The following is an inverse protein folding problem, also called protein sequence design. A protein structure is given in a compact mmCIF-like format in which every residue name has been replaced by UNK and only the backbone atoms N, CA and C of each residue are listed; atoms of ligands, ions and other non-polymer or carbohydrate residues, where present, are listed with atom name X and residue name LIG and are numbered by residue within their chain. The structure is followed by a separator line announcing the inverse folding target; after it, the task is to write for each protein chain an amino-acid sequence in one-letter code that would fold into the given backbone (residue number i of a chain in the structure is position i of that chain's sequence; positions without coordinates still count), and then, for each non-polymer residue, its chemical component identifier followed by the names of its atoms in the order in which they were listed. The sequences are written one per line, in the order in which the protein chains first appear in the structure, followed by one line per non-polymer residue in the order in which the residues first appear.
data_IF_782085795849
#
_entry.id   IF_782085795849
#
_cell.length_a   1.000
_cell.length_b   1.000
_cell.length_c   1.000
_cell.angle_alpha   90.00
_cell.angle_beta   90.00
_cell.angle_gamma   90.00
#
_symmetry.space_group_name_H-M   'P 1'
#
loop_
_entity.id
_entity.type
_entity.pdbx_description
1 polymer ?
#
# COMPACT_ATOMS: atom_id res chain seq x y z
N UNK A 1 -4.19 -9.39 -9.53
CA UNK A 1 -3.89 -9.57 -11.07
C UNK A 1 -4.39 -8.69 -11.91
N UNK A 2 -5.71 -7.34 -11.54
CA UNK A 2 -6.14 -6.46 -12.60
C UNK A 2 -5.41 -5.25 -12.11
N UNK A 3 -4.90 -5.06 -11.23
CA UNK A 3 -4.03 -3.24 -11.34
C UNK A 3 -2.50 -3.63 -11.74
N UNK A 4 -2.23 -4.65 -11.72
CA UNK A 4 -1.08 -5.41 -12.84
C UNK A 4 -1.10 -5.31 -13.84
N UNK A 5 -1.72 -5.84 -14.63
CA UNK A 5 -2.14 -5.74 -15.74
C UNK A 5 -2.68 -4.65 -16.71
N UNK A 6 -3.22 -3.62 -15.78
CA UNK A 6 -3.65 -1.89 -15.99
C UNK A 6 -2.36 -1.45 -16.43
N UNK A 7 -1.88 -1.64 -15.19
CA UNK A 7 -0.32 -0.64 -15.19
C UNK A 7 0.78 -1.07 -16.38
N UNK A 8 0.79 -2.48 -16.86
CA UNK A 8 1.16 -2.90 -17.79
C UNK A 8 0.64 -2.42 -19.28
N UNK A 9 -0.61 -2.48 -19.53
CA UNK A 9 -1.15 -1.53 -20.88
C UNK A 9 -0.76 -0.28 -20.70
N UNK A 10 -0.85 0.45 -19.42
CA UNK A 10 -0.66 2.29 -19.41
C UNK A 10 1.39 2.18 -20.14
N UNK A 11 1.72 1.29 -19.54
CA UNK A 11 3.28 1.47 -19.67
C UNK A 11 3.43 1.06 -21.30
N UNK A 12 2.86 0.34 -22.02
CA UNK A 12 2.55 -0.40 -23.32
C UNK A 12 2.09 0.93 -24.26
N UNK A 13 0.87 1.67 -23.69
CA UNK A 13 0.61 2.62 -24.42
C UNK A 13 1.09 4.11 -24.37
N UNK A 14 2.59 4.00 -23.72
CA UNK A 14 2.61 5.39 -23.37
C UNK A 14 4.31 5.70 -23.36
N UNK A 15 4.81 6.29 -24.49
CA UNK A 15 6.14 6.56 -24.58
C UNK A 15 7.29 6.75 -23.45
N UNK A 16 8.52 6.04 -23.01
CA UNK A 16 9.23 5.87 -22.30
C UNK A 16 9.16 7.70 -21.53
N UNK A 17 9.45 7.91 -22.18
CA UNK A 17 9.86 10.05 -21.66
C UNK A 17 8.77 10.35 -21.30
N UNK A 18 7.60 9.80 -21.00
CA UNK A 18 6.03 10.21 -20.19
C UNK A 18 5.05 9.05 -19.54
N UNK A 19 6.07 8.11 -19.24
CA UNK A 19 5.64 6.76 -17.92
C UNK A 19 5.46 7.15 -16.54
N UNK A 20 6.90 7.70 -16.62
CA UNK A 20 6.74 8.43 -14.89
C UNK A 20 5.82 8.92 -14.90
N UNK A 21 5.00 10.09 -15.55
CA UNK A 21 4.21 10.69 -15.48
C UNK A 21 2.53 10.10 -15.37
N UNK A 22 2.59 9.45 -16.16
CA UNK A 22 1.28 8.43 -16.33
C UNK A 22 1.17 7.43 -15.23
N UNK A 23 2.45 7.04 -14.42
CA UNK A 23 2.27 6.42 -13.59
C UNK A 23 1.97 6.94 -12.12
N UNK A 24 2.32 8.62 -12.21
CA UNK A 24 2.40 9.44 -11.32
C UNK A 24 0.55 9.67 -11.06
N UNK A 25 0.16 10.11 -12.93
CA UNK A 25 -1.61 10.04 -12.44
C UNK A 25 -2.24 9.05 -11.76
N UNK A 26 -1.55 8.03 -12.29
CA UNK A 26 -2.16 6.25 -11.80
C UNK A 26 -2.43 6.04 -10.42
N UNK A 27 -1.05 6.57 -9.78
CA UNK A 27 -1.38 6.76 -8.29
C UNK A 27 -1.93 7.87 -7.56
N UNK A 28 -2.02 8.82 -8.84
CA UNK A 28 -3.36 9.92 -7.55
C UNK A 28 -4.55 9.48 -7.77
N UNK A 29 -4.95 8.93 -9.40
CA UNK A 29 -5.95 7.99 -8.97
C UNK A 29 -6.72 7.71 -7.97
N UNK A 30 -5.75 6.35 -7.80
CA UNK A 30 -6.16 5.41 -6.82
C UNK A 30 -6.16 6.35 -5.89
N UNK A 31 -5.24 6.95 -5.26
CA UNK A 31 -5.76 7.80 -4.04
C UNK A 31 -6.72 8.40 -3.65
N UNK A 32 -7.02 9.74 -4.59
CA UNK A 32 -8.21 10.24 -4.95
C UNK A 32 -9.22 9.42 -5.02
N UNK A 33 -9.39 8.04 -5.41
CA UNK A 33 -10.64 7.21 -5.34
C UNK A 33 -10.95 6.59 -3.64
N UNK A 34 -9.98 6.38 -3.55
CA UNK A 34 -9.55 5.68 -1.45
C UNK A 34 -10.44 6.94 -1.11
N UNK A 35 -9.62 8.10 -1.12
CA UNK A 35 -10.24 9.32 -0.39
C UNK A 35 -11.76 9.87 -0.61
N UNK A 36 -12.32 9.57 -2.22
CA UNK A 36 -13.94 9.71 -2.07
C UNK A 36 -14.40 9.03 -1.82
N UNK A 37 -14.05 7.00 -2.61
CA UNK A 37 -14.49 6.58 -1.38
C UNK A 37 -14.95 6.48 0.29
N UNK A 38 -14.04 6.88 1.12
CA UNK A 38 -13.92 7.00 2.13
C UNK A 38 -15.36 8.30 2.71
N UNK A 39 -15.10 9.76 1.69
CA UNK A 39 -15.62 10.39 2.44
C UNK A 39 -17.58 9.95 1.71
N UNK A 40 -17.48 9.25 0.82
CA UNK A 40 -18.77 8.98 0.27
C UNK A 40 -19.60 7.69 0.94
N UNK A 41 -18.30 6.57 1.44
CA UNK A 41 -19.14 5.26 1.67
C UNK A 41 -20.40 5.41 2.49
N UNK A 42 -20.28 6.45 3.98
CA UNK A 42 -21.86 6.13 4.62
C UNK A 42 -22.84 6.80 4.08
N UNK A 43 -22.95 7.89 3.03
CA UNK A 43 -23.89 8.48 2.43
C UNK A 43 -24.12 7.98 1.75
N UNK A 44 -23.86 6.70 0.29
CA UNK A 44 -23.65 5.82 -0.55
C UNK A 44 -24.55 4.64 0.11
N UNK A 45 -24.14 4.04 1.33
CA UNK A 45 -24.37 3.38 1.97
C UNK A 45 -25.85 3.22 2.42
N UNK A 46 -26.25 3.92 2.88
CA UNK A 46 -27.38 4.74 3.65
C UNK A 46 -28.54 4.61 2.75
N UNK A 47 -28.00 5.68 1.52
CA UNK A 47 -29.01 5.92 0.12
C UNK A 47 -29.57 4.51 -0.61
N UNK A 48 -28.16 3.94 -0.74
CA UNK A 48 -27.99 3.03 -1.38
C UNK A 48 -28.47 1.61 -1.16
N UNK A 49 -28.51 1.17 -0.15
CA UNK A 49 -28.29 0.10 1.02
C UNK A 49 -26.90 -0.66 0.78
N UNK A 50 -26.56 -1.95 1.17
CA UNK A 50 -25.48 -2.87 0.58
C UNK A 50 -25.99 -3.54 -0.85
N UNK A 51 -27.12 -3.64 -0.92
CA UNK A 51 -27.78 -4.27 -2.39
C UNK A 51 -27.28 -3.34 -3.24
N UNK A 52 -27.70 -1.69 -3.77
CA UNK A 52 -27.13 -1.06 -4.04
C UNK A 52 -25.61 -0.54 -4.22
N UNK A 53 -25.11 -0.57 -3.60
CA UNK A 53 -23.45 -0.72 -3.49
C UNK A 53 -22.80 -2.03 -4.59
N UNK A 54 -23.43 -3.19 -4.58
CA UNK A 54 -23.39 -4.24 -5.19
C UNK A 54 -23.31 -4.01 -6.75
N UNK A 55 -25.13 -3.41 -6.96
CA UNK A 55 -24.76 -2.65 -8.49
C UNK A 55 -24.03 -1.67 -8.84
N UNK A 56 -24.00 -0.90 -8.14
CA UNK A 56 -23.07 0.49 -8.05
C UNK A 56 -21.90 0.09 -8.60
N UNK A 57 -21.19 -0.68 -7.49
CA UNK A 57 -19.54 -1.55 -8.11
C UNK A 57 -19.74 -2.56 -9.71
N UNK A 58 -20.80 -3.21 -10.00
CA UNK A 58 -20.94 -3.52 -10.79
C UNK A 58 -21.22 -2.67 -12.37
N UNK A 59 -22.30 -1.74 -12.23
CA UNK A 59 -21.58 -0.72 -12.76
C UNK A 59 -20.55 -0.21 -13.52
N UNK A 60 -19.66 0.41 -12.27
CA UNK A 60 -18.24 0.69 -12.70
C UNK A 60 -17.07 -0.42 -13.26
N UNK A 61 -18.21 -1.71 -13.03
CA UNK A 61 -16.97 -2.74 -13.62
C UNK A 61 -16.82 -2.64 -14.97
N UNK A 62 -18.53 -2.63 -15.69
CA UNK A 62 -18.71 -2.24 -16.99
C UNK A 62 -18.10 -1.00 -18.01
N UNK A 63 -18.64 -0.24 -17.09
CA UNK A 63 -17.87 1.40 -17.74
C UNK A 63 -16.36 1.14 -17.67
N UNK A 64 -15.52 0.84 -16.56
CA UNK A 64 -14.34 -0.02 -16.82
C UNK A 64 -13.98 -0.84 -17.84
N UNK A 65 -14.96 -1.66 -18.19
CA UNK A 65 -14.68 -2.46 -19.49
C UNK A 65 -14.39 -1.72 -20.69
N UNK A 66 -16.07 -0.59 -20.92
CA UNK A 66 -16.01 -0.06 -21.95
C UNK A 66 -15.14 0.73 -22.28
N UNK A 67 -14.65 1.71 -21.27
CA UNK A 67 -12.72 2.69 -21.15
C UNK A 67 -12.49 1.90 -22.04
N UNK A 68 -11.77 0.53 -21.48
CA UNK A 68 -10.36 -0.57 -21.61
C UNK A 68 -10.79 -0.59 -23.24
N UNK A 69 -12.42 -0.95 -23.78
CA UNK A 69 -12.17 -1.71 -25.31
C UNK A 69 -12.23 -0.19 -26.04
N UNK A 70 -12.27 0.71 -25.72
CA UNK A 70 -11.64 1.88 -26.45
C UNK A 70 -9.98 2.40 -26.73
N UNK A 71 -9.67 2.14 -26.21
CA UNK A 71 -8.05 2.05 -25.96
C UNK A 71 -7.50 1.38 -27.17
N UNK A 72 -6.69 2.20 -27.83
CA UNK A 72 -6.06 1.18 -28.81
C UNK A 72 -5.37 0.48 -29.07
N UNK A 73 -5.55 -0.80 -29.66
CA UNK A 73 -4.38 -1.95 -29.96
C UNK A 73 -3.20 -1.43 -29.73
N UNK A 74 -2.50 -1.50 -29.17
CA UNK A 74 -0.88 -2.00 -29.20
C UNK A 74 -0.22 -3.27 -29.76
N UNK A 75 -0.49 -3.23 -30.88
CA UNK A 75 0.51 -4.41 -31.41
C UNK A 75 1.26 -5.38 -29.95
N UNK A 76 1.06 -6.75 -29.99
CA UNK A 76 2.15 -7.00 -29.16
C UNK A 76 3.54 -6.93 -29.40
N UNK A 77 4.35 -6.14 -28.82
CA UNK A 77 5.88 -5.89 -28.90
C UNK A 77 6.19 -7.58 -28.27
N UNK A 78 6.38 -8.14 -29.39
CA UNK A 78 7.00 -9.60 -29.56
C UNK A 78 8.03 -9.36 -28.07
N UNK A 79 8.03 -10.50 -26.95
CA UNK A 79 8.40 -10.42 -25.69
C UNK A 79 9.93 -10.74 -25.96
N UNK A 80 10.92 -10.15 -27.04
CA UNK A 80 12.41 -10.70 -27.22
C UNK A 80 12.90 -10.29 -25.83
N UNK A 81 12.92 -11.11 -24.70
CA UNK A 81 13.04 -11.27 -23.24
C UNK A 81 13.21 -12.97 -23.32
N UNK A 82 13.76 -13.75 -23.68
CA UNK A 82 14.19 -15.08 -24.07
C UNK A 82 13.46 -16.33 -23.07
N UNK A 83 12.94 -16.99 -23.39
CA UNK A 83 12.84 -18.44 -23.12
C UNK A 83 13.97 -19.10 -22.44
N UNK A 84 15.00 -17.95 -21.63
CA UNK A 84 16.22 -18.59 -21.10
C UNK A 84 15.56 -18.77 -19.61
N UNK A 85 16.74 -19.62 -18.90
CA UNK A 85 16.07 -19.87 -17.31
C UNK A 85 16.00 -18.73 -16.47
N UNK A 86 14.99 -18.53 -16.05
CA UNK A 86 14.63 -17.38 -15.28
C UNK A 86 15.67 -17.11 -14.26
N UNK A 87 16.52 -15.80 -14.36
CA UNK A 87 17.72 -15.71 -13.15
C UNK A 87 17.50 -15.82 -11.77
N UNK A 88 18.15 -15.80 -11.10
CA UNK A 88 18.11 -15.80 -9.37
C UNK A 88 17.23 -15.06 -9.00
N UNK A 89 16.60 -15.45 -7.90
CA UNK A 89 14.91 -14.89 -7.29
C UNK A 89 16.01 -13.77 -6.32
N UNK A 90 16.97 -13.65 -6.48
CA UNK A 90 17.70 -12.52 -5.18
C UNK A 90 16.87 -12.53 -4.07
N UNK A 91 17.11 -10.92 -3.39
CA UNK A 91 16.54 -10.90 -1.91
C UNK A 91 15.27 -10.41 -2.33
N UNK A 92 14.42 -10.77 -3.36
CA UNK A 92 12.78 -10.37 -3.66
C UNK A 92 12.10 -11.23 -2.54
N UNK A 93 12.44 -12.17 -1.79
CA UNK A 93 11.64 -12.79 -0.91
C UNK A 93 11.39 -11.70 0.38
N UNK A 94 12.53 -10.66 0.37
CA UNK A 94 12.37 -9.65 1.68
C UNK A 94 11.65 -8.60 1.34
N UNK A 95 10.87 -8.16 0.00
CA UNK A 95 10.11 -7.40 -0.53
C UNK A 95 8.82 -8.17 -0.58
N UNK A 96 8.58 -9.10 -1.07
CA UNK A 96 7.52 -10.17 -0.68
C UNK A 96 6.86 -10.42 0.44
N UNK A 97 7.80 -10.55 1.61
CA UNK A 97 7.24 -10.61 3.04
C UNK A 97 6.97 -9.43 3.55
N UNK A 98 7.77 -8.31 2.81
CA UNK A 98 7.44 -7.06 3.34
C UNK A 98 5.69 -6.16 3.13
N UNK A 99 6.09 -6.65 1.80
CA UNK A 99 4.45 -6.08 1.33
C UNK A 99 3.27 -6.65 1.84
N UNK A 100 3.51 -8.32 1.93
CA UNK A 100 3.03 -8.97 2.48
C UNK A 100 2.36 -8.54 3.71
N UNK A 101 3.53 -8.01 4.91
CA UNK A 101 3.15 -6.83 6.33
C UNK A 101 2.63 -6.29 5.90
N UNK A 102 3.08 -5.02 5.50
CA UNK A 102 2.34 -3.75 5.27
C UNK A 102 0.88 -4.23 5.03
N UNK A 103 0.66 -4.78 3.88
CA UNK A 103 -0.92 -4.88 3.43
C UNK A 103 -1.76 -5.77 4.80
N UNK A 104 -1.75 -6.39 5.36
CA UNK A 104 -1.88 -7.29 6.88
C UNK A 104 -2.14 -6.47 7.46
N UNK A 105 -0.94 -5.45 8.21
CA UNK A 105 -1.25 -4.54 8.97
C UNK A 105 -2.06 -3.45 8.51
N UNK A 106 -2.67 -2.90 7.06
CA UNK A 106 -3.43 -2.06 6.55
C UNK A 106 -4.84 -2.42 6.96
N UNK A 107 -5.04 -4.00 6.77
CA UNK A 107 -6.17 -4.55 6.59
C UNK A 107 -6.88 -4.75 8.06
N UNK A 108 -6.00 -5.19 9.19
CA UNK A 108 -6.12 -5.31 10.59
C UNK A 108 -6.04 -3.93 10.89
N UNK A 109 -6.03 -2.87 10.50
CA UNK A 109 -5.78 -1.59 10.95
C UNK A 109 -7.67 -0.72 10.65
N UNK A 110 -7.47 -1.21 9.53
CA UNK A 110 -9.21 -1.00 8.85
C UNK A 110 -9.86 -1.78 9.53
N UNK A 111 -9.99 -2.60 9.84
CA UNK A 111 -11.11 -3.97 10.91
C UNK A 111 -11.11 -3.21 12.09
N UNK A 112 -9.88 -2.72 13.27
CA UNK A 112 -9.68 -2.83 14.48
C UNK A 112 -9.90 -1.63 14.47
N UNK A 113 -9.41 -0.44 13.88
CA UNK A 113 -9.38 0.78 14.39
C UNK A 113 -10.95 1.63 14.57
N UNK A 114 -11.53 1.43 13.41
CA UNK A 114 -12.91 1.73 13.60
C UNK A 114 -13.85 1.76 14.56
N UNK A 115 -14.21 0.42 15.14
CA UNK A 115 -14.21 0.37 16.41
C UNK A 115 -13.97 1.01 17.86
N UNK A 116 -12.90 0.97 17.61
CA UNK A 116 -11.46 1.69 19.02
C UNK A 116 -12.22 2.88 18.54
N UNK A 117 -12.32 3.71 17.74
CA UNK A 117 -12.75 4.93 17.40
C UNK A 117 -14.55 5.83 18.23
N UNK A 118 -15.29 4.56 17.29
CA UNK A 118 -16.29 4.30 18.36
C UNK A 118 -16.45 4.62 19.62
N UNK A 119 -15.96 3.39 20.45
CA UNK A 119 -15.86 2.93 21.73
C UNK A 119 -15.21 4.44 22.88
N UNK A 120 -14.16 4.75 22.25
CA UNK A 120 -13.35 5.85 22.67
C UNK A 120 -13.24 7.33 22.18
N UNK A 121 -13.46 7.65 21.36
CA UNK A 121 -13.62 8.70 21.04
C UNK A 121 -14.96 9.73 20.75
N UNK A 122 -16.36 8.52 20.82
CA UNK A 122 -17.58 8.50 19.99
C UNK A 122 -17.90 8.96 18.71
N UNK A 123 -17.09 8.33 18.33
CA UNK A 123 -16.81 9.29 16.92
C UNK A 123 -17.41 8.48 15.76
N UNK A 124 -19.05 8.50 15.67
CA UNK A 124 -19.96 7.47 14.94
C UNK A 124 -18.74 7.23 13.31
N UNK A 125 -19.40 6.43 12.68
CA UNK A 125 -18.23 6.06 11.25
C UNK A 125 -18.42 6.93 10.23
N UNK A 126 -19.84 7.48 10.44
CA UNK A 126 -19.78 8.86 9.66
C UNK A 126 -19.30 9.81 9.21
N UNK A 127 -17.92 10.21 10.69
CA UNK A 127 -17.61 11.16 10.89
C UNK A 127 -15.82 10.48 11.11
N UNK A 128 -16.13 9.44 10.55
CA UNK A 128 -14.40 8.86 10.83
C UNK A 128 -13.19 9.30 9.60
N UNK A 129 -14.44 9.87 8.33
CA UNK A 129 -13.37 10.64 7.64
C UNK A 129 -12.78 12.06 7.96
N UNK A 130 -13.07 12.47 9.19
CA UNK A 130 -12.64 13.76 9.77
C UNK A 130 -11.34 13.62 10.20
N UNK A 131 -11.32 12.13 10.56
CA UNK A 131 -9.69 11.69 11.20
C UNK A 131 -8.83 11.73 9.83
N UNK A 132 -9.24 10.70 8.84
CA UNK A 132 -8.73 9.54 7.88
C UNK A 132 -8.44 10.63 6.75
N UNK A 133 -9.23 11.73 6.48
CA UNK A 133 -8.85 12.40 4.93
C UNK A 133 -7.24 13.46 5.44
N UNK A 134 -7.87 14.07 6.52
CA UNK A 134 -6.96 15.22 6.91
C UNK A 134 -5.19 14.45 7.38
N UNK A 135 -5.17 13.65 8.26
CA UNK A 135 -4.03 12.55 8.60
C UNK A 135 -3.79 12.07 6.99
N UNK A 136 -4.51 11.59 6.40
CA UNK A 136 -3.54 11.23 5.20
C UNK A 136 -3.34 11.74 4.17
N UNK A 137 -3.49 12.83 3.69
CA UNK A 137 -3.48 14.14 2.98
C UNK A 137 -2.31 14.78 3.78
N UNK A 138 -2.30 15.02 4.94
CA UNK A 138 -1.06 15.18 5.35
C UNK A 138 -0.03 14.39 5.07
N UNK A 139 -0.09 13.64 5.38
CA UNK A 139 1.16 12.30 5.39
C UNK A 139 1.37 12.34 3.84
N UNK A 140 0.38 12.50 2.93
CA UNK A 140 1.10 12.89 1.45
C UNK A 140 2.14 14.12 1.15
N UNK A 141 1.22 15.23 1.99
CA UNK A 141 2.21 16.12 2.00
C UNK A 141 3.55 15.92 2.47
N UNK A 142 3.87 15.98 3.81
CA UNK A 142 5.03 15.20 4.40
C UNK A 142 6.05 14.42 3.65
N UNK A 143 5.23 13.09 3.32
CA UNK A 143 6.27 12.46 2.28
C UNK A 143 6.43 12.63 1.17
N UNK A 144 5.98 13.40 -0.28
CA UNK A 144 6.65 13.62 -1.14
C UNK A 144 7.73 14.03 -1.09
N UNK A 145 8.24 15.38 -0.47
CA UNK A 145 9.45 15.63 -0.54
C UNK A 145 10.59 15.17 0.01
N UNK A 146 10.05 13.63 0.75
CA UNK A 146 11.22 12.85 1.32
C UNK A 146 11.21 11.57 0.22
N UNK A 147 10.10 11.46 -0.80
CA UNK A 147 10.36 10.30 -2.03
C UNK A 147 11.37 10.77 -2.69
N UNK A 148 10.91 12.62 -3.26
CA UNK A 148 11.68 12.72 -4.43
C UNK A 148 13.18 13.14 -3.83
N UNK A 149 13.32 13.02 -2.54
CA UNK A 149 14.79 12.92 -2.21
C UNK A 149 15.66 12.03 -2.01
N UNK A 150 14.80 10.70 -1.53
CA UNK A 150 15.00 9.20 -1.74
C UNK A 150 15.00 8.60 -2.96
N UNK A 151 14.22 9.23 -3.84
CA UNK A 151 14.35 8.20 -5.18
C UNK A 151 15.63 9.01 -6.06
N UNK A 152 15.98 10.30 -5.81
CA UNK A 152 17.19 10.96 -6.62
C UNK A 152 18.62 10.12 -5.89
N UNK A 153 18.66 9.83 -4.72
CA UNK A 153 19.59 8.58 -4.02
C UNK A 153 19.54 7.37 -4.73
N UNK A 154 18.59 7.17 -5.53
CA UNK A 154 18.38 5.68 -5.14
C UNK A 154 18.41 4.81 -4.42
N UNK A 155 18.11 5.61 -2.68
CA UNK A 155 18.39 4.66 -2.05
C UNK A 155 17.62 4.28 -0.98
N UNK A 156 15.78 4.33 -1.66
CA UNK A 156 14.84 3.68 -1.20
C UNK A 156 15.11 2.36 -0.36
N UNK A 157 15.67 1.77 -0.11
CA UNK A 157 15.74 0.32 0.55
C UNK A 157 16.64 0.43 1.84
N UNK A 158 17.22 1.66 1.57
CA UNK A 158 17.49 2.18 3.22
C UNK A 158 16.94 2.65 4.64
N UNK A 159 15.47 2.72 3.66
CA UNK A 159 14.70 3.71 4.44
C UNK A 159 13.12 2.83 4.71
N UNK A 160 12.87 1.30 4.32
CA UNK A 160 12.56 0.21 4.57
C UNK A 160 12.38 -0.18 6.30
N UNK A 161 13.37 -0.15 6.93
CA UNK A 161 13.40 -0.21 8.53
C UNK A 161 12.45 1.01 8.83
N UNK A 162 13.17 2.04 9.24
CA UNK A 162 12.42 2.87 9.65
C UNK A 162 11.35 3.42 9.37
N UNK A 163 10.48 3.27 8.05
CA UNK A 163 8.98 3.23 7.91
C UNK A 163 8.33 2.26 8.14
N UNK A 164 9.06 0.52 8.49
CA UNK A 164 8.33 -0.34 9.26
C UNK A 164 8.40 0.93 11.07
N UNK A 165 9.40 1.08 11.20
CA UNK A 165 9.57 1.56 12.79
C UNK A 165 8.54 2.80 13.01
N UNK A 166 8.13 3.23 12.30
CA UNK A 166 6.99 4.13 12.04
C UNK A 166 5.67 3.87 12.59
N UNK A 167 5.43 2.93 10.89
CA UNK A 167 4.29 1.86 11.55
C UNK A 167 4.07 1.26 13.15
N UNK A 168 4.98 0.56 13.62
CA UNK A 168 5.48 -0.11 14.52
C UNK A 168 5.19 1.37 16.18
N UNK A 169 5.77 2.17 15.87
CA UNK A 169 5.42 3.51 16.86
C UNK A 169 3.74 3.80 16.65
N UNK A 170 3.41 4.04 15.78
CA UNK A 170 2.34 4.34 15.40
C UNK A 170 1.00 3.57 15.84
N UNK A 171 1.36 1.87 15.69
CA UNK A 171 0.10 1.12 15.75
C UNK A 171 0.27 0.41 17.33
N UNK A 172 1.47 0.81 18.24
CA UNK A 172 1.27 0.78 19.06
C UNK A 172 1.12 1.99 20.17
N UNK A 173 1.37 3.06 19.18
CA UNK A 173 0.73 4.21 20.72
C UNK A 173 -0.87 4.76 20.30
N UNK A 174 -1.71 4.25 18.96
CA UNK A 174 -2.81 4.21 18.67
C UNK A 174 -3.83 4.19 19.86
N UNK A 175 -3.69 2.87 20.83
CA UNK A 175 -4.52 2.39 22.04
C UNK A 175 -4.44 3.78 23.07
N UNK A 176 -3.13 4.15 23.02
CA UNK A 176 -2.90 5.01 24.35
C UNK A 176 -3.44 6.25 24.00
N UNK A 177 -3.49 6.95 22.60
CA UNK A 177 -4.11 8.28 22.49
C UNK A 177 -5.11 9.04 23.21
N UNK A 178 -4.96 9.35 24.45
CA UNK A 178 -6.14 10.32 25.35
C UNK A 178 -6.25 11.51 24.86
N UNK A 179 -5.84 12.20 23.70
CA UNK A 179 -6.47 13.14 23.06
C UNK A 179 -6.37 13.32 22.04
N UNK A 180 -7.76 13.53 20.87
CA UNK A 180 -7.53 13.85 19.94
C UNK A 180 -6.57 14.06 18.77
N UNK A 181 -5.80 15.28 18.93
CA UNK A 181 -4.77 15.73 18.42
C UNK A 181 -3.48 14.93 18.40
N UNK A 182 -3.38 14.10 19.21
CA UNK A 182 -2.25 12.75 19.96
C UNK A 182 -2.46 11.79 18.63
N UNK A 183 -3.59 11.05 18.52
CA UNK A 183 -4.27 11.26 17.87
C UNK A 183 -4.21 10.86 16.11
N UNK A 184 -4.57 12.14 15.87
CA UNK A 184 -4.55 12.81 14.53
C UNK A 184 -2.75 12.75 14.12
N UNK A 185 -2.19 12.99 15.23
CA UNK A 185 -0.07 12.66 14.97
C UNK A 185 -0.22 11.21 14.98
N UNK A 186 -0.47 10.29 15.69
CA UNK A 186 -0.59 8.92 15.23
C UNK A 186 -0.14 8.59 14.28
N UNK A 187 -1.99 8.70 13.84
CA UNK A 187 -2.09 8.21 12.50
C UNK A 187 -1.66 8.83 11.52
N UNK A 188 -1.39 10.19 11.48
CA UNK A 188 -0.55 10.84 10.63
C UNK A 188 1.09 10.39 10.16
N UNK A 189 1.60 9.70 11.45
CA UNK A 189 2.80 8.62 11.11
C UNK A 189 2.55 7.56 10.90
N UNK A 190 1.26 6.68 11.15
CA UNK A 190 1.17 5.49 10.11
C UNK A 190 0.95 5.68 9.07
N UNK A 191 0.57 6.92 8.15
CA UNK A 191 0.15 6.51 6.99
C UNK A 191 1.60 7.28 6.41
N UNK A 192 2.55 8.12 6.74
CA UNK A 192 3.40 8.49 6.69
C UNK A 192 4.64 7.29 6.18
N UNK A 193 4.65 6.37 7.02
CA UNK A 193 5.36 5.33 6.83
C UNK A 193 4.86 4.43 5.82
N UNK A 194 3.50 3.86 5.93
CA UNK A 194 2.70 3.42 5.33
C UNK A 194 3.00 4.12 3.47
N UNK A 195 2.82 5.37 3.37
CA UNK A 195 3.26 5.58 2.35
C UNK A 195 4.54 5.69 1.59
N UNK A 196 5.55 6.02 2.72
CA UNK A 196 7.19 5.35 2.04
C UNK A 196 7.17 4.10 1.73
N UNK A 197 7.04 3.16 2.42
CA UNK A 197 7.09 1.43 2.35
C UNK A 197 6.14 1.48 0.81
N UNK A 198 4.90 1.87 0.33
CA UNK A 198 3.88 1.67 -0.35
C UNK A 198 4.56 2.05 -2.21
N UNK A 199 5.17 3.42 -1.58
CA UNK A 199 6.45 4.21 -2.64
C UNK A 199 7.44 3.11 -2.86
N UNK A 200 8.14 2.92 -2.03
CA UNK A 200 9.64 2.71 -2.04
C UNK A 200 9.73 0.81 -2.60
N UNK A 201 8.64 0.17 -1.76
CA UNK A 201 9.41 -1.17 -2.32
C UNK A 201 8.94 -1.44 -3.77
N UNK A 202 7.84 -1.06 -4.42
CA UNK A 202 7.91 -1.48 -6.00
C UNK A 202 9.25 -0.59 -6.59
N UNK A 203 9.45 0.40 -5.98
CA UNK A 203 10.71 0.70 -6.60
C UNK A 203 12.14 0.13 -6.46
N UNK A 204 12.41 -0.31 -5.23
CA UNK A 204 13.04 -1.13 -4.96
C UNK A 204 13.02 -2.58 -5.83
N UNK A 205 12.14 -3.00 -5.89
CA UNK A 205 11.65 -4.21 -6.64
C UNK A 205 12.36 -3.94 -7.78
N UNK A 206 11.62 -3.11 -8.79
CA UNK A 206 11.60 -2.62 -10.29
C UNK A 206 13.09 -2.88 -10.59
N UNK A 207 14.28 -1.97 -10.04
CA UNK A 207 15.76 -1.91 -9.90
C UNK A 207 16.24 -3.31 -9.98
N UNK A 208 15.74 -4.04 -8.94
CA UNK A 208 16.43 -5.68 -8.55
C UNK A 208 15.97 -6.30 -9.86
N UNK A 209 14.75 -6.36 -10.21
CA UNK A 209 14.27 -7.13 -11.78
C UNK A 209 14.70 -6.81 -13.17
N UNK A 210 15.37 -5.75 -13.34
CA UNK A 210 15.87 -5.54 -14.56
C UNK A 210 14.99 -5.53 -15.87
N UNK A 211 15.37 -6.06 -16.89
CA UNK A 211 14.23 -6.41 -18.02
C UNK A 211 14.28 -8.32 -18.00
N UNK A 212 14.96 -9.22 -17.29
CA UNK A 212 14.72 -10.71 -17.30
C UNK A 212 13.98 -11.01 -15.95
N UNK A 213 13.11 -12.14 -16.33
CA UNK A 213 12.54 -12.30 -15.27
C UNK A 213 11.30 -11.16 -14.10
N UNK A 214 10.97 -10.27 -14.71
CA UNK A 214 10.38 -9.44 -14.44
C UNK A 214 8.82 -9.67 -13.82
N UNK A 215 8.13 -10.24 -14.95
CA UNK A 215 6.51 -10.99 -14.76
C UNK A 215 7.11 -11.95 -13.23
N UNK A 216 7.91 -12.56 -13.12
CA UNK A 216 7.54 -13.71 -12.12
C UNK A 216 8.18 -13.06 -10.70
N UNK A 217 9.03 -11.92 -10.76
CA UNK A 217 9.29 -11.36 -9.29
C UNK A 217 8.12 -10.52 -8.88
N UNK A 218 7.47 -9.10 -9.88
CA UNK A 218 6.33 -8.87 -9.90
C UNK A 218 4.88 -9.63 -9.62
N UNK A 219 4.74 -10.74 -10.48
CA UNK A 219 3.71 -11.73 -9.74
C UNK A 219 4.17 -12.00 -7.98
N UNK A 220 5.28 -12.87 -7.52
CA UNK A 220 4.90 -12.91 -6.47
C UNK A 220 4.86 -11.94 -5.17
N UNK A 221 5.72 -10.53 -5.60
CA UNK A 221 5.20 -9.67 -4.78
C UNK A 221 3.63 -9.29 -4.70
N UNK A 222 2.95 -9.36 -5.53
CA UNK A 222 1.43 -8.60 -5.66
C UNK A 222 0.75 -9.80 -4.96
N UNK A 223 1.47 -11.23 -5.11
CA UNK A 223 0.65 -12.18 -4.20
C UNK A 223 0.63 -12.15 -2.97
N UNK A 224 1.88 -12.00 -2.78
CA UNK A 224 2.16 -11.70 -1.11
C UNK A 224 1.20 -10.28 -0.69
N UNK A 225 1.24 -9.46 -1.51
CA UNK A 225 0.72 -8.18 -1.08
C UNK A 225 -1.02 -8.50 -1.03
N UNK A 226 -1.65 -9.30 -1.69
CA UNK A 226 -3.03 -10.02 -1.36
C UNK A 226 -3.46 -10.85 -0.45
N UNK A 227 -2.47 -11.84 -0.47
CA UNK A 227 -2.42 -12.61 0.60
C UNK A 227 -2.09 -12.37 1.99
N UNK A 228 -1.51 -11.18 2.13
CA UNK A 228 -1.25 -9.97 2.78
C UNK A 228 -2.50 -9.37 3.70
N UNK A 229 -3.06 -8.74 2.99
CA UNK A 229 -4.12 -8.46 2.61
C UNK A 229 -5.42 -9.46 3.67
N UNK A 230 -5.68 -10.29 2.95
CA UNK A 230 -6.37 -11.30 3.69
C UNK A 230 -6.19 -12.08 4.90
N UNK A 231 -5.29 -12.31 5.32
CA UNK A 231 -4.45 -12.89 6.72
C UNK A 231 -4.64 -11.36 7.09
N UNK A 232 -4.22 -10.47 6.90
CA UNK A 232 -4.71 -9.35 7.88
C UNK A 232 -5.70 -9.03 7.96
N UNK A 233 -6.94 -9.07 7.31
CA UNK A 233 -8.73 -8.89 7.37
C UNK A 233 -8.47 -10.23 8.57
N UNK A 234 -8.75 -11.42 8.31
CA UNK A 234 -9.32 -12.90 8.73
C UNK A 234 -8.31 -12.33 10.41
N UNK A 235 -6.93 -12.25 10.42
CA UNK A 235 -6.68 -12.13 11.86
C UNK A 235 -7.02 -10.90 12.39
N UNK A 236 -7.05 -9.94 12.07
CA UNK A 236 -7.53 -8.53 12.28
C UNK A 236 -8.57 -8.73 13.47
N UNK A 237 -9.96 -9.63 12.32
CA UNK A 237 -10.76 -9.87 13.22
C UNK A 237 -11.50 -11.09 14.33
N UNK A 238 -10.40 -12.00 13.66
CA UNK A 238 -10.32 -12.85 14.88
C UNK A 238 -9.33 -12.41 16.42
N UNK A 239 -8.39 -11.03 15.80
CA UNK A 239 -7.83 -10.28 17.34
C UNK A 239 -8.80 -9.64 18.03
N UNK A 240 -9.97 -8.81 17.00
CA UNK A 240 -10.75 -7.94 17.88
C UNK A 240 -12.18 -8.89 18.31
N UNK A 241 -12.28 -9.92 17.97
CA UNK A 241 -13.44 -10.84 18.48
C UNK A 241 -13.26 -11.12 20.07
N UNK A 242 -11.69 -11.78 19.99
CA UNK A 242 -11.34 -12.43 20.84
C UNK A 242 -10.31 -11.27 22.41
N UNK A 243 -9.43 -10.07 21.88
CA UNK A 243 -8.94 -9.77 22.37
C UNK A 243 -9.01 -8.08 22.30
N UNK A 244 -9.72 -7.33 21.91
CA UNK A 244 -10.34 -6.11 21.37
C UNK A 244 -9.37 -5.46 20.12
N UNK A 245 -9.36 -4.04 20.04
CA UNK A 245 -8.81 -3.59 18.93
C UNK A 245 -7.33 -2.92 19.93
N UNK A 246 -7.40 -3.08 20.79
CA UNK A 246 -5.72 -2.23 21.19
C UNK A 246 -4.84 -3.75 21.35
N UNK A 247 -5.19 -5.10 21.55
CA UNK A 247 -4.14 -5.75 21.48
C UNK A 247 -3.99 -6.48 20.02
N UNK A 248 -5.31 -5.81 19.00
CA UNK A 248 -4.74 -6.24 17.93
C UNK A 248 -3.40 -5.35 17.31
N UNK A 249 -3.82 -3.70 17.42
CA UNK A 249 -2.52 -2.70 17.16
C UNK A 249 -1.32 -3.32 17.54
N UNK A 250 -1.71 -3.14 18.93
CA UNK A 250 -0.13 -3.37 19.36
C UNK A 250 0.76 -5.04 19.08
N UNK A 251 -0.29 -5.46 18.95
CA UNK A 251 0.78 -7.17 18.60
C UNK A 251 1.20 -6.24 16.90
N UNK A 252 0.42 -6.13 16.17
CA UNK A 252 0.45 -5.90 14.68
C UNK A 252 1.75 -4.54 14.72
N UNK A 253 2.04 -3.58 15.57
CA UNK A 253 3.06 -2.44 15.76
C UNK A 253 4.32 -3.02 16.35
N UNK A 254 4.03 -4.58 17.26
CA UNK A 254 5.21 -5.33 17.67
C UNK A 254 5.99 -6.02 16.40
N UNK A 255 4.93 -6.65 15.40
CA UNK A 255 5.39 -7.12 14.51
C UNK A 255 6.23 -6.75 13.46
N UNK A 256 5.66 -5.63 13.19
CA UNK A 256 6.24 -4.37 12.26
C UNK A 256 7.27 -3.85 12.78
N UNK A 257 7.60 -3.94 14.55
CA UNK A 257 8.77 -3.25 15.10
C UNK A 257 10.16 -4.31 14.65
N UNK A 258 9.65 -5.58 14.94
CA UNK A 258 10.54 -6.89 14.81
C UNK A 258 10.94 -7.03 13.18
N UNK A 259 9.80 -6.91 12.51
CA UNK A 259 10.32 -6.89 10.85
C UNK A 259 11.27 -5.87 10.58
N UNK A 260 11.33 -4.58 11.01
CA UNK A 260 12.00 -3.07 10.51
C UNK A 260 13.22 -3.49 11.10
N UNK A 261 13.70 -3.89 12.22
CA UNK A 261 15.18 -4.55 13.11
C UNK A 261 15.91 -5.57 12.14
N UNK A 262 14.82 -6.27 11.64
CA UNK A 262 15.52 -7.48 11.12
C UNK A 262 15.40 -6.94 9.49
N UNK A 263 14.73 -6.42 8.95
CA UNK A 263 14.99 -5.62 7.70
C UNK A 263 16.71 -4.31 7.87
N UNK A 264 16.84 -3.83 8.88
CA UNK A 264 17.77 -3.03 9.24
C UNK A 264 19.37 -3.74 9.53
N UNK A 265 19.18 -5.05 9.74
CA UNK A 265 19.90 -6.15 9.69
C UNK A 265 20.43 -6.80 8.24
N UNK A 266 19.77 -7.24 7.65
CA UNK A 266 19.20 -7.52 6.37
C UNK A 266 19.77 -7.08 5.20
N UNK A 267 19.08 -5.76 4.89
CA UNK A 267 19.84 -4.71 3.98
C UNK A 267 20.90 -4.64 3.75
N UNK A 268 22.16 -4.22 4.56
CA UNK A 268 23.44 -4.15 4.28
C UNK A 268 23.86 -5.84 3.74
N UNK A 269 24.64 -5.13 2.03
CA UNK A 269 25.05 -6.14 1.56
C UNK A 269 24.47 -7.44 0.66
N UNK A 270 23.03 -6.85 0.27
CA UNK A 270 21.43 -7.28 -0.34
C UNK A 270 20.99 -7.01 -1.33
N UNK A 271 21.04 -5.66 -1.46
CA UNK A 271 20.92 -4.68 -1.96
C UNK A 271 22.01 -3.58 -2.88
N UNK A 272 22.20 -3.36 -4.18
CA UNK A 272 23.17 -3.09 -4.73
C UNK A 272 23.10 -1.23 -4.43
N UNK A 273 23.72 -0.85 -3.47
CA UNK A 273 24.12 0.79 -3.39
C UNK A 273 25.11 1.19 -4.63
N UNK A 274 24.59 2.31 -5.11
CA UNK A 274 25.22 3.02 -6.39
C UNK A 274 26.31 3.36 -6.12
N UNK A 275 26.72 2.92 -5.75
CA UNK A 275 28.31 3.27 -5.64
C UNK A 275 29.32 1.70 -5.63
N UNK A 276 28.68 1.40 -7.39
CA UNK A 276 29.85 0.74 -7.89
C UNK A 276 30.46 1.23 -9.29
N UNK A 277 30.72 2.34 -9.10
CA UNK A 277 31.61 3.17 -10.90
C UNK A 277 33.03 2.97 -9.97
#
# INVERSE_FOLDING_TARGET
AIAGVAMALAADVTRPERRSVIMAVIGMGIGASFLVSMLASVPLATWLGLRGLFWLTAVFAVVGMLLVATVPRVPPQSTQGGAGRPGPMGPVWLLAISVFLLHAVMTLLFVTFPPMLVERFGLELAAHWKLYVPTMLLSVLLVFPALRRIGATLSEHRYLPFAFGALAIAMVAMPFAGAWWLLGGVVTLYFLGFNLLESAMPAVLSRMTGSRGRGRKMGLYSSFQFIGAFVGGVAGGALLAQLGSPVALVSAGLLCGFWGLLLGRLIPGRFPTGDTS
#
